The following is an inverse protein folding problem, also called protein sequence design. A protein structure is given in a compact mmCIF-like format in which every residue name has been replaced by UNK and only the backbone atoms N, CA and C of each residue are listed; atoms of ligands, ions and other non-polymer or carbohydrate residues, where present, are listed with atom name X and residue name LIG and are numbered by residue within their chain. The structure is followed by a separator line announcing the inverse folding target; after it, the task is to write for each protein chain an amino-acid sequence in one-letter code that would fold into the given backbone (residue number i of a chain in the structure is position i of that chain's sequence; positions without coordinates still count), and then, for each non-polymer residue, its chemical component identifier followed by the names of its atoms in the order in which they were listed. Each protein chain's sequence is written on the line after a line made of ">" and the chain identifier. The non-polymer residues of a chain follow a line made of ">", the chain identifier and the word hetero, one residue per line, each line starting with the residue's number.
data_IF_023265633311
#
_entry.id   IF_023265633311
#
_cell.length_a   1.000
_cell.length_b   1.000
_cell.length_c   1.000
_cell.angle_alpha   90.00
_cell.angle_beta   90.00
_cell.angle_gamma   90.00
#
_symmetry.space_group_name_H-M   'P 1'
#
loop_
_entity.id
_entity.type
_entity.pdbx_description
1 polymer ?
#
# COMPACT_ATOMS: atom_id res chain seq x y z
N UNK A 1 -5.62 -7.90 -15.45
CA UNK A 1 -3.92 -7.37 -14.43
C UNK A 1 -3.54 -7.80 -13.57
N UNK A 2 -4.10 -8.55 -12.77
CA UNK A 2 -3.76 -9.25 -11.59
C UNK A 2 -2.95 -10.55 -11.76
N UNK A 3 -3.53 -11.09 -12.88
CA UNK A 3 -2.82 -12.38 -13.77
C UNK A 3 -1.24 -12.30 -14.29
N UNK A 4 -1.12 -10.60 -15.11
CA UNK A 4 -0.19 -10.24 -15.13
C UNK A 4 1.00 -9.89 -14.25
N UNK A 5 0.68 -8.80 -12.85
CA UNK A 5 1.34 -8.41 -12.41
C UNK A 5 2.46 -10.14 -11.67
N UNK A 6 1.45 -10.94 -10.93
CA UNK A 6 2.19 -12.03 -10.29
C UNK A 6 2.74 -12.99 -11.49
N UNK A 7 2.84 -12.34 -12.86
CA UNK A 7 3.39 -13.54 -13.73
C UNK A 7 5.26 -13.42 -13.79
N UNK A 8 5.31 -12.60 -12.98
CA UNK A 8 6.63 -12.00 -13.31
C UNK A 8 7.69 -12.23 -11.97
N UNK A 9 6.75 -12.10 -10.89
CA UNK A 9 6.82 -12.27 -9.64
C UNK A 9 6.07 -12.96 -8.65
N UNK A 10 7.35 -14.02 -7.91
CA UNK A 10 6.89 -15.05 -7.14
C UNK A 10 5.66 -14.66 -6.20
N UNK A 11 4.33 -14.80 -6.48
CA UNK A 11 3.21 -14.48 -5.55
C UNK A 11 3.30 -15.19 -4.08
N UNK A 12 3.94 -16.42 -4.19
CA UNK A 12 4.32 -16.81 -2.42
C UNK A 12 5.46 -15.96 -1.50
N UNK A 13 6.68 -15.45 -2.80
CA UNK A 13 7.45 -14.64 -1.87
C UNK A 13 6.56 -13.50 -1.49
N UNK A 14 6.16 -12.77 -2.89
CA UNK A 14 5.44 -11.85 -2.11
C UNK A 14 4.38 -11.87 -0.46
N UNK A 15 3.69 -12.83 -0.83
CA UNK A 15 2.80 -12.89 0.69
C UNK A 15 3.70 -13.04 1.76
N UNK A 16 4.65 -14.10 1.59
CA UNK A 16 5.66 -14.57 2.73
C UNK A 16 6.12 -13.16 3.55
N UNK A 17 6.77 -12.05 2.13
CA UNK A 17 7.34 -10.58 3.01
C UNK A 17 6.29 -9.94 3.45
N UNK A 18 5.22 -9.92 2.75
CA UNK A 18 3.86 -9.13 3.74
C UNK A 18 3.57 -9.85 5.02
N UNK A 19 3.59 -11.05 4.88
CA UNK A 19 3.10 -11.51 6.30
C UNK A 19 4.07 -11.38 7.27
N UNK A 20 5.50 -11.72 6.77
CA UNK A 20 7.04 -11.33 8.03
C UNK A 20 7.13 -10.00 8.17
N UNK A 21 6.16 -8.93 7.61
CA UNK A 21 6.39 -7.50 8.12
C UNK A 21 5.75 -7.44 9.41
N UNK A 22 5.22 -8.22 9.89
CA UNK A 22 3.80 -7.59 10.96
C UNK A 22 3.68 -8.83 12.07
N UNK A 23 3.61 -10.35 11.01
CA UNK A 23 3.50 -11.45 12.07
C UNK A 23 4.64 -11.48 13.46
N UNK A 24 3.78 -12.09 14.49
CA UNK A 24 5.28 -12.14 15.78
C UNK A 24 5.03 -10.83 16.25
N UNK A 25 4.86 -9.54 15.80
CA UNK A 25 5.31 -8.47 16.35
C UNK A 25 4.38 -7.51 17.28
N UNK A 26 4.73 -6.55 17.90
CA UNK A 26 3.49 -5.86 18.28
C UNK A 26 2.85 -4.73 17.60
N UNK A 27 1.94 -4.89 17.32
CA UNK A 27 1.24 -4.35 15.86
C UNK A 27 0.99 -2.61 16.20
N UNK A 28 2.00 -1.97 17.36
CA UNK A 28 2.06 -0.60 17.48
C UNK A 28 3.56 -0.13 17.57
N UNK A 29 4.52 -1.24 16.89
CA UNK A 29 5.75 -0.85 16.84
C UNK A 29 6.38 -1.27 15.40
N UNK A 30 5.25 -1.03 14.41
CA UNK A 30 5.86 -1.12 12.97
C UNK A 30 6.68 0.05 12.76
N UNK A 31 8.12 -0.80 11.93
CA UNK A 31 9.09 -0.06 11.43
C UNK A 31 9.04 0.11 9.99
N UNK A 32 9.74 0.90 8.76
CA UNK A 32 10.02 0.77 7.79
C UNK A 32 10.38 -0.15 7.60
N UNK A 33 11.52 -0.79 8.02
CA UNK A 33 12.36 -1.59 7.58
C UNK A 33 12.39 -3.01 7.88
N UNK A 34 10.73 -3.10 8.46
CA UNK A 34 10.24 -4.68 8.57
C UNK A 34 9.70 -4.96 6.81
N UNK A 35 9.11 -3.49 6.10
CA UNK A 35 8.46 -3.44 5.36
C UNK A 35 9.43 -3.57 3.45
N UNK A 36 10.26 -2.85 4.29
CA UNK A 36 11.57 -2.34 2.72
C UNK A 36 11.81 -4.24 2.08
N UNK A 37 11.25 -5.27 2.51
CA UNK A 37 11.93 -6.18 1.79
C UNK A 37 10.81 -6.64 0.97
N UNK A 38 9.49 -6.25 1.03
CA UNK A 38 8.39 -6.26 0.09
C UNK A 38 8.54 -4.90 -0.49
N UNK A 39 8.69 -3.98 -0.02
CA UNK A 39 9.11 -2.64 -0.73
C UNK A 39 9.96 -2.59 -2.45
N UNK A 40 11.13 -3.38 -1.93
CA UNK A 40 12.03 -3.76 -2.70
C UNK A 40 11.58 -4.89 -3.93
N UNK A 41 10.96 -5.97 -4.01
CA UNK A 41 10.39 -7.28 -4.32
C UNK A 41 9.48 -6.91 -5.35
N UNK A 42 8.42 -6.09 -5.11
CA UNK A 42 7.40 -5.64 -5.81
C UNK A 42 7.29 -4.06 -6.14
N UNK A 43 8.43 -3.44 -5.88
CA UNK A 43 8.46 -2.37 -6.62
C UNK A 43 8.14 -1.62 -7.94
N UNK A 44 7.16 -1.07 -8.31
CA UNK A 44 7.02 -0.45 -9.72
C UNK A 44 6.42 0.60 -9.78
N UNK A 45 7.05 1.69 -10.65
CA UNK A 45 6.96 3.26 -10.14
C UNK A 45 5.75 3.68 -11.54
N UNK A 46 4.93 4.38 -10.94
CA UNK A 46 3.80 4.94 -12.00
C UNK A 46 4.48 6.05 -12.30
N UNK A 47 4.45 6.17 -13.91
CA UNK A 47 4.95 7.33 -14.63
C UNK A 47 4.12 8.51 -14.29
N UNK A 48 4.89 9.96 -13.42
CA UNK A 48 4.06 11.19 -12.41
C UNK A 48 3.14 11.62 -13.60
N UNK A 49 3.21 11.47 -14.87
CA UNK A 49 2.28 12.12 -15.60
C UNK A 49 0.99 10.97 -15.67
N UNK A 50 0.77 9.71 -15.28
CA UNK A 50 -0.48 8.93 -15.14
C UNK A 50 -0.45 8.53 -13.84
N UNK A 51 0.13 9.27 -12.67
CA UNK A 51 -0.43 9.23 -11.42
C UNK A 51 -1.75 9.94 -10.82
N UNK A 52 -2.38 9.31 -10.33
CA UNK A 52 -3.71 10.08 -10.18
C UNK A 52 -3.95 9.55 -8.12
N UNK A 53 -3.47 10.74 -7.01
CA UNK A 53 -3.75 10.34 -5.75
C UNK A 53 -4.90 10.91 -5.13
N UNK A 54 -5.88 10.08 -4.70
CA UNK A 54 -7.19 10.75 -4.10
C UNK A 54 -6.85 10.50 -2.63
N UNK A 55 -7.76 11.13 -2.05
CA UNK A 55 -8.24 11.30 -0.45
C UNK A 55 -9.98 11.79 -0.17
N UNK A 56 -10.30 10.31 0.40
CA UNK A 56 -11.43 10.31 1.05
C UNK A 56 -12.61 10.16 -0.33
N UNK A 57 -11.86 9.81 -1.43
CA UNK A 57 -12.61 9.94 -2.93
C UNK A 57 -12.13 8.68 -3.15
N UNK A 58 -11.48 7.54 -2.42
CA UNK A 58 -12.10 6.07 -3.04
C UNK A 58 -12.03 5.70 -3.98
N UNK A 59 -13.59 5.56 -4.08
CA UNK A 59 -14.75 5.18 -5.48
C UNK A 59 -14.60 6.29 -6.25
N UNK A 60 -14.74 7.54 -6.20
CA UNK A 60 -14.37 8.34 -7.19
C UNK A 60 -13.16 7.98 -8.10
N UNK A 61 -12.06 8.01 -7.77
CA UNK A 61 -10.63 7.52 -8.14
C UNK A 61 -10.42 6.34 -9.18
N UNK A 62 -11.34 5.95 -8.30
CA UNK A 62 -11.48 3.97 -9.03
C UNK A 62 -12.51 3.64 -10.35
N UNK A 63 -13.78 4.94 -9.96
CA UNK A 63 -14.52 4.62 -10.82
C UNK A 63 -13.83 5.72 -12.11
N UNK A 64 -13.18 6.44 -11.99
CA UNK A 64 -12.55 7.13 -12.91
C UNK A 64 -11.28 6.64 -13.92
N UNK A 65 -10.11 6.00 -13.17
CA UNK A 65 -9.35 4.91 -14.00
C UNK A 65 -9.99 3.63 -14.24
N UNK A 66 -10.84 3.22 -14.09
CA UNK A 66 -11.95 2.64 -14.85
C UNK A 66 -11.97 2.64 -16.50
N UNK A 67 -12.29 4.00 -16.11
CA UNK A 67 -13.06 4.26 -17.83
C UNK A 67 -12.11 5.21 -18.48
N UNK A 68 -10.90 5.65 -17.75
CA UNK A 68 -9.65 6.81 -18.36
C UNK A 68 -8.30 5.87 -18.26
N UNK A 69 -8.01 4.89 -18.51
CA UNK A 69 -6.43 4.32 -18.43
C UNK A 69 -5.37 4.89 -19.04
N UNK A 70 -5.79 6.36 -18.93
CA UNK A 70 -4.61 7.11 -18.99
C UNK A 70 -4.04 7.43 -17.60
N UNK A 71 -4.61 7.07 -16.17
CA UNK A 71 -4.52 7.51 -15.35
C UNK A 71 -4.17 6.11 -14.16
N UNK A 72 -3.41 5.71 -13.32
CA UNK A 72 -3.16 4.89 -12.26
C UNK A 72 -3.46 5.25 -11.15
N UNK A 73 -4.27 5.01 -9.66
CA UNK A 73 -3.85 4.79 -8.41
C UNK A 73 -2.42 3.99 -7.82
N UNK A 74 -2.37 4.08 -6.53
CA UNK A 74 -1.58 3.12 -5.77
C UNK A 74 -1.98 1.71 -6.10
N UNK A 75 -3.28 1.48 -5.95
CA UNK A 75 -3.74 0.45 -5.76
C UNK A 75 -4.13 -0.25 -7.29
N UNK A 76 -3.59 0.45 -8.58
CA UNK A 76 -3.29 0.09 -9.57
C UNK A 76 -2.10 -0.79 -9.76
N UNK A 77 -1.77 -0.75 -8.66
CA UNK A 77 0.18 -1.39 -8.61
C UNK A 77 -0.01 -2.80 -7.81
N UNK A 78 0.83 -3.31 -7.98
CA UNK A 78 0.87 -4.87 -6.95
C UNK A 78 0.30 -4.49 -5.44
N UNK A 79 1.80 -3.56 -4.93
CA UNK A 79 1.58 -3.08 -3.84
C UNK A 79 0.59 -2.61 -3.16
N UNK A 80 -0.47 -1.78 -3.86
CA UNK A 80 -1.47 -0.61 -3.51
C UNK A 80 -2.61 -1.99 -4.03
N UNK A 81 -2.54 -3.01 -4.64
CA UNK A 81 -4.00 -4.03 -4.78
C UNK A 81 -3.94 -5.53 -3.96
N UNK A 82 -2.49 -5.98 -3.27
CA UNK A 82 -2.54 -6.69 -2.35
C UNK A 82 -3.35 -6.26 -1.16
N UNK A 83 -3.08 -4.74 -0.90
CA UNK A 83 -3.20 -4.57 0.56
C UNK A 83 -4.55 -3.81 0.85
N UNK A 84 -5.45 -2.69 -0.38
CA UNK A 84 -6.51 -2.61 -0.68
C UNK A 84 -7.46 -3.08 -0.17
N UNK A 85 -8.78 -2.57 0.67
CA UNK A 85 -9.79 -2.92 1.22
C UNK A 85 -9.65 -3.89 2.53
N UNK A 86 -7.82 -4.21 3.16
CA UNK A 86 -8.21 -5.19 3.69
C UNK A 86 -7.22 -4.79 4.92
N UNK A 87 -7.79 -5.48 6.10
CA UNK A 87 -6.42 -4.77 7.42
C UNK A 87 -5.95 -5.69 8.23
N UNK A 88 -5.05 -5.33 9.12
CA UNK A 88 -3.67 -6.97 9.27
C UNK A 88 -3.09 -6.26 10.05
N UNK A 89 -2.80 -7.10 11.54
CA UNK A 89 -2.04 -6.42 12.36
C UNK A 89 -1.56 -7.85 13.20
N UNK A 90 -0.04 -7.93 13.57
CA UNK A 90 1.15 -8.70 14.40
C UNK A 90 -0.19 -9.36 15.70
N UNK A 91 0.31 -10.31 16.14
CA UNK A 91 0.25 -10.86 18.10
C UNK A 91 1.47 -11.45 17.79
N UNK A 92 2.13 -10.75 19.13
CA UNK A 92 3.61 -11.09 19.85
C UNK A 92 3.43 -12.70 19.89
N UNK A 93 2.35 -13.07 20.34
CA UNK A 93 1.26 -14.35 21.24
C UNK A 93 0.59 -15.48 20.07
N UNK A 94 0.41 -16.61 20.25
CA UNK A 94 -0.51 -16.91 19.51
C UNK A 94 0.12 -17.52 18.00
N UNK A 95 -1.03 -17.42 17.30
CA UNK A 95 -0.67 -17.52 15.94
C UNK A 95 0.70 -16.90 14.85
N UNK A 96 0.78 -15.84 15.64
CA UNK A 96 1.41 -14.70 15.11
C UNK A 96 0.53 -13.73 14.59
N UNK A 97 -0.55 -13.65 14.17
CA UNK A 97 -1.41 -12.86 13.25
C UNK A 97 -2.98 -12.61 14.23
N UNK A 98 -3.23 -11.51 14.71
CA UNK A 98 -4.62 -10.98 15.17
C UNK A 98 -5.57 -11.24 14.19
N UNK A 99 -6.81 -11.74 13.95
CA UNK A 99 -7.34 -11.72 12.95
C UNK A 99 -9.06 -11.20 14.18
N UNK A 100 -8.81 -10.53 15.39
CA UNK A 100 -10.20 -10.22 15.96
C UNK A 100 -10.02 -8.99 16.14
N UNK A 101 -8.47 -8.05 15.79
CA UNK A 101 -9.10 -6.84 16.11
C UNK A 101 -7.83 -6.23 15.51
N UNK A 102 -7.21 -5.07 15.44
CA UNK A 102 -6.50 -4.34 15.19
C UNK A 102 -6.38 -2.46 15.14
N UNK A 103 -5.12 -1.92 15.76
CA UNK A 103 -4.86 -0.94 16.30
C UNK A 103 -5.49 -0.21 15.29
N UNK A 104 -6.18 1.03 15.38
CA UNK A 104 -6.54 2.38 14.43
C UNK A 104 -5.69 3.38 14.20
N UNK A 105 -5.66 3.79 13.74
CA UNK A 105 -4.24 5.37 13.72
C UNK A 105 -4.42 5.76 14.63
N UNK A 106 -5.11 6.08 14.87
CA UNK A 106 -5.72 7.30 16.34
C UNK A 106 -5.20 6.43 17.88
N UNK A 107 -5.10 5.09 17.88
CA UNK A 107 -4.51 4.36 19.17
C UNK A 107 -3.48 4.40 18.85
N UNK A 108 -2.77 3.94 17.83
CA UNK A 108 -1.09 4.24 17.51
C UNK A 108 -1.11 4.69 16.01
N UNK A 109 0.25 5.58 15.93
CA UNK A 109 0.51 6.29 14.33
C UNK A 109 1.39 5.20 13.48
N UNK A 110 1.69 4.29 14.41
CA UNK A 110 2.94 3.39 13.94
C UNK A 110 2.61 1.47 13.69
N UNK A 111 0.93 1.79 13.41
CA UNK A 111 0.94 0.64 12.88
C UNK A 111 1.22 -0.04 11.91
N UNK A 112 0.83 -1.42 11.27
CA UNK A 112 1.31 -1.57 10.25
C UNK A 112 0.54 -1.23 9.33
N UNK A 113 -0.80 -1.30 8.85
CA UNK A 113 -1.31 -0.70 8.03
C UNK A 113 -0.67 0.98 7.39
N UNK A 114 -0.75 1.84 8.43
CA UNK A 114 -0.20 3.05 8.33
C UNK A 114 1.37 3.10 7.77
N UNK A 115 2.20 2.57 8.75
CA UNK A 115 3.49 2.50 7.66
C UNK A 115 3.39 1.64 5.98
N UNK A 116 2.83 0.69 6.09
CA UNK A 116 2.74 0.53 5.04
C UNK A 116 2.35 1.46 3.79
N UNK A 117 1.18 1.90 4.21
CA UNK A 117 0.87 3.05 3.14
C UNK A 117 1.92 4.43 3.32
N UNK A 118 2.18 4.40 3.79
CA UNK A 118 3.42 5.35 3.87
C UNK A 118 4.48 4.78 3.06
N UNK A 119 5.00 3.76 2.86
CA UNK A 119 6.00 3.98 2.17
C UNK A 119 5.70 3.35 0.65
N UNK A 120 4.60 2.94 0.44
CA UNK A 120 3.92 2.64 -0.53
C UNK A 120 3.39 3.74 -1.75
N UNK A 121 2.82 4.66 -1.01
CA UNK A 121 2.63 6.08 -1.43
C UNK A 121 4.74 6.45 -1.54
N UNK A 122 5.14 6.77 -1.39
CA UNK A 122 6.72 7.39 -1.75
C UNK A 122 6.99 6.46 -2.61
N UNK A 123 6.25 5.32 -2.82
CA UNK A 123 6.80 4.57 -4.65
C UNK A 123 6.34 5.54 -5.52
N UNK A 124 5.21 6.27 -5.51
CA UNK A 124 4.50 6.73 -6.55
C UNK A 124 5.22 7.83 -6.79
N UNK A 125 5.33 7.96 -8.22
CA UNK A 125 5.86 9.93 -8.44
C UNK A 125 6.68 10.21 -7.57
N UNK A 126 7.94 9.26 -7.75
CA UNK A 126 9.17 10.17 -6.64
C UNK A 126 10.29 10.65 -7.45
N UNK A 127 9.76 10.62 -8.57
CA UNK A 127 10.82 11.39 -9.85
C UNK A 127 10.81 13.03 -10.02
N UNK A 128 9.54 13.06 -9.64
CA UNK A 128 9.45 14.73 -10.36
C UNK A 128 7.91 14.98 -9.21
N UNK A 129 8.28 15.60 -7.88
CA UNK A 129 7.36 16.35 -7.45
C UNK A 129 6.46 17.42 -8.25
N UNK A 130 6.66 17.86 -9.00
CA UNK A 130 6.06 19.13 -9.07
C UNK A 130 5.88 19.09 -10.73
N UNK A 131 5.07 17.78 -11.35
CA UNK A 131 4.69 18.03 -13.00
C UNK A 131 3.55 17.14 -12.64
N UNK A 132 3.08 16.24 -11.95
CA UNK A 132 1.59 15.73 -12.03
C UNK A 132 0.66 16.32 -11.94
N UNK A 133 -0.12 16.03 -12.61
CA UNK A 133 -2.06 16.73 -12.31
C UNK A 133 -2.12 16.28 -11.36
N UNK A 134 -2.00 16.83 -10.47
CA UNK A 134 -2.95 16.20 -9.05
C UNK A 134 -4.76 17.11 -9.22
N UNK A 135 -5.31 15.98 -9.36
CA UNK A 135 -6.85 15.99 -9.11
C UNK A 135 -7.43 16.54 -7.82
N UNK A 136 -6.81 18.11 -7.11
CA UNK A 136 -7.16 18.56 -5.78
C UNK A 136 -8.28 17.89 -5.20
N UNK A 137 -8.08 16.66 -5.08
CA UNK A 137 -9.48 16.55 -3.81
C UNK A 137 -8.67 16.34 -2.48
N UNK A 138 -8.76 17.53 -1.95
CA UNK A 138 -8.03 17.66 -0.97
C UNK A 138 -7.41 17.05 -0.28
N UNK A 139 -5.75 17.00 0.41
CA UNK A 139 -5.16 16.12 1.28
C UNK A 139 -4.66 15.06 0.82
N UNK A 140 -3.72 14.47 0.16
CA UNK A 140 -2.79 12.97 -0.10
C UNK A 140 -3.04 12.27 1.05
N UNK A 141 -3.58 11.11 0.63
CA UNK A 141 -3.31 9.68 1.46
C UNK A 141 -2.65 10.00 3.10
N UNK A 142 -3.35 10.25 4.15
CA UNK A 142 -3.45 9.01 5.61
C UNK A 142 -4.01 8.45 5.82
#
# INVERSE_FOLDING_TARGET
>A
MFLSLCRNKDCFRVRKLFEQAFRYKDPCNATKEDYQPLMDLARYSIPCNKSLFWSKTNDLAHHYTKTNHNFLTLEDTLLGYIADGITWCGNPSGSGINYESCPKWTECENNPSSVYWKLASKMVCFADLFSAPMLNVHNVSV
#
